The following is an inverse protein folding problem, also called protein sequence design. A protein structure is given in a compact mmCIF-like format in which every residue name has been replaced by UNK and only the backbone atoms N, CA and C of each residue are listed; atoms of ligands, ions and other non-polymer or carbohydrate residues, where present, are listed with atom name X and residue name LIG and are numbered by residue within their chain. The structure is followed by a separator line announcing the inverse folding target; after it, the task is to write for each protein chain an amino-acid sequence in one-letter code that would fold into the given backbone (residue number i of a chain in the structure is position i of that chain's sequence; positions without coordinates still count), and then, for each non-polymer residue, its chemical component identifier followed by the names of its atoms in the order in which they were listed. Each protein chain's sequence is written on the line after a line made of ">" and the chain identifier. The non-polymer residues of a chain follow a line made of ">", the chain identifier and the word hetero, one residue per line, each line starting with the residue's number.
data_IF_588432279146
#
_entry.id   IF_588432279146
#
_cell.length_a   1.000
_cell.length_b   1.000
_cell.length_c   1.000
_cell.angle_alpha   90.00
_cell.angle_beta   90.00
_cell.angle_gamma   90.00
#
_symmetry.space_group_name_H-M   'P 1'
#
loop_
_entity.id
_entity.type
_entity.pdbx_description
1 polymer ?
#
# COMPACT_ATOMS: atom_id res chain seq x y z
N UNK A 1 -13.49 -19.77 4.26
CA UNK A 1 -13.70 -18.87 5.39
C UNK A 1 -13.27 -17.53 5.24
N UNK A 2 -13.40 -16.67 3.98
CA UNK A 2 -12.81 -15.42 4.23
C UNK A 2 -14.23 -14.47 5.07
N UNK A 3 -13.97 -13.57 6.53
CA UNK A 3 -14.67 -13.12 6.77
C UNK A 3 -15.32 -12.18 5.65
N UNK A 4 -16.71 -12.22 5.68
CA UNK A 4 -17.23 -10.98 4.92
C UNK A 4 -16.36 -9.80 5.39
N UNK A 5 -16.10 -8.89 5.07
CA UNK A 5 -15.98 -7.63 5.33
C UNK A 5 -17.76 -6.96 4.90
N UNK A 6 -18.31 -6.76 6.20
CA UNK A 6 -19.36 -6.03 6.95
C UNK A 6 -19.75 -4.52 5.57
N UNK A 7 -20.49 -3.73 5.28
CA UNK A 7 -21.04 -2.92 4.29
C UNK A 7 -21.26 -1.61 5.64
N UNK A 8 -19.52 -1.09 6.07
CA UNK A 8 -19.50 -0.34 6.46
C UNK A 8 -19.13 1.04 5.30
N UNK A 9 -20.08 1.81 4.84
CA UNK A 9 -19.98 2.84 3.82
C UNK A 9 -18.56 2.87 2.80
N UNK A 10 -18.85 2.39 1.48
CA UNK A 10 -18.10 2.95 0.46
C UNK A 10 -17.61 4.32 1.11
N UNK A 11 -16.78 4.86 1.37
CA UNK A 11 -15.87 6.21 1.19
C UNK A 11 -15.19 5.86 -0.55
N UNK A 12 -15.43 6.35 -1.45
CA UNK A 12 -14.45 6.65 -2.46
C UNK A 12 -12.93 6.42 -2.16
N UNK A 13 -12.57 6.27 -0.87
CA UNK A 13 -11.06 6.42 -0.16
C UNK A 13 -11.19 4.86 0.37
N UNK A 14 -9.66 4.64 0.06
CA UNK A 14 -8.87 3.48 0.62
C UNK A 14 -9.28 3.43 1.85
N UNK A 15 -8.93 1.92 2.92
CA UNK A 15 -8.85 1.92 3.69
C UNK A 15 -7.89 2.15 4.28
N UNK A 16 -7.50 2.38 5.75
CA UNK A 16 -6.30 3.57 6.31
C UNK A 16 -5.33 2.33 6.12
N UNK A 17 -5.40 1.15 6.07
CA UNK A 17 -4.05 0.43 5.88
C UNK A 17 -4.23 -0.84 5.31
N UNK A 18 -3.79 -1.20 4.50
CA UNK A 18 -3.83 -2.33 3.12
C UNK A 18 -2.96 -3.47 3.61
N UNK A 19 -3.35 -4.56 3.45
CA UNK A 19 -2.55 -5.32 3.49
C UNK A 19 -1.26 -5.36 1.87
N UNK A 20 0.14 -6.02 1.92
CA UNK A 20 0.97 -6.11 1.11
C UNK A 20 0.00 -6.53 -0.33
N UNK A 21 -0.91 -7.71 -0.35
CA UNK A 21 -1.11 -7.98 -1.41
C UNK A 21 -2.50 -6.92 -2.07
N UNK A 22 -3.24 -6.45 -0.93
CA UNK A 22 -4.00 -5.22 -1.48
C UNK A 22 -3.46 -4.28 -2.16
N UNK A 23 -2.47 -3.55 -1.69
CA UNK A 23 -1.56 -2.46 -2.14
C UNK A 23 -0.74 -3.34 -3.79
N UNK A 24 -0.66 -4.56 -3.69
CA UNK A 24 0.04 -5.41 -4.70
C UNK A 24 -0.64 -5.09 -6.07
N UNK A 25 -2.08 -5.59 -5.52
CA UNK A 25 -3.12 -5.29 -6.82
C UNK A 25 -3.60 -3.68 -7.14
N UNK A 26 -3.39 -2.63 -6.08
CA UNK A 26 -3.60 -1.44 -6.60
C UNK A 26 -2.66 -0.61 -7.77
N UNK A 27 -1.33 -1.09 -7.50
CA UNK A 27 0.19 -0.79 -7.96
C UNK A 27 0.25 -1.40 -8.84
N UNK A 28 -0.50 -2.75 -8.95
CA UNK A 28 -0.72 -3.62 -10.77
C UNK A 28 0.63 -4.29 -10.42
N UNK A 29 1.12 -4.88 -9.93
CA UNK A 29 2.59 -5.64 -9.49
C UNK A 29 2.63 -7.13 -9.19
N UNK A 30 3.24 -7.90 -9.05
CA UNK A 30 2.87 -9.38 -8.60
C UNK A 30 3.17 -8.98 -6.95
N UNK A 31 2.43 -10.44 -6.01
CA UNK A 31 2.52 -10.53 -5.01
C UNK A 31 4.16 -10.44 -4.40
N UNK A 32 4.41 -10.97 -5.07
CA UNK A 32 6.09 -11.51 -4.57
C UNK A 32 6.98 -10.22 -4.99
N UNK A 33 6.62 -9.26 -5.75
CA UNK A 33 7.48 -8.02 -6.10
C UNK A 33 7.11 -7.11 -4.92
N UNK A 34 5.93 -6.93 -4.37
CA UNK A 34 5.25 -6.36 -3.40
C UNK A 34 5.53 -6.44 -2.37
N UNK A 35 6.04 -7.88 -1.83
CA UNK A 35 6.95 -8.27 -0.58
C UNK A 35 8.12 -8.18 -0.62
N UNK A 36 8.84 -8.32 -1.70
CA UNK A 36 9.82 -7.80 -1.92
C UNK A 36 10.73 -6.46 -1.57
N UNK A 37 9.80 -5.65 -2.16
CA UNK A 37 9.78 -4.00 -2.03
C UNK A 37 9.51 -3.75 -0.18
N UNK A 38 8.65 -4.68 -0.08
CA UNK A 38 8.28 -4.24 1.40
C UNK A 38 9.35 -4.88 2.75
N UNK A 39 10.09 -5.57 1.87
CA UNK A 39 11.19 -5.78 2.88
C UNK A 39 12.21 -4.89 2.73
N UNK A 40 12.49 -4.40 1.18
CA UNK A 40 13.92 -3.35 1.03
C UNK A 40 13.34 -2.19 2.13
N UNK A 41 11.80 -1.87 2.27
CA UNK A 41 11.35 -0.56 3.20
C UNK A 41 11.76 -0.97 4.53
N UNK A 42 11.73 -2.29 5.18
CA UNK A 42 11.83 -2.08 6.64
C UNK A 42 13.22 -2.23 6.54
N UNK A 43 14.33 -2.82 5.44
CA UNK A 43 15.83 -3.35 5.33
C UNK A 43 16.44 -2.14 5.39
N UNK A 44 16.11 -0.77 4.70
CA UNK A 44 16.41 0.51 4.56
C UNK A 44 16.06 1.71 5.56
N UNK A 45 15.45 1.00 6.74
CA UNK A 45 14.63 2.21 7.59
C UNK A 45 13.58 3.03 6.75
N UNK A 46 13.31 2.56 5.83
CA UNK A 46 11.90 3.62 4.90
C UNK A 46 12.41 4.59 3.89
N UNK A 47 13.86 4.05 3.64
CA UNK A 47 14.43 4.87 2.39
C UNK A 47 14.26 4.53 0.87
N UNK A 48 14.25 3.35 0.71
CA UNK A 48 13.11 2.71 -0.60
C UNK A 48 12.51 1.55 -0.27
N UNK A 49 11.50 1.17 -0.99
CA UNK A 49 10.79 0.35 -1.43
C UNK A 49 9.23 0.43 -1.30
N UNK A 50 8.29 -0.61 -0.71
CA UNK A 50 7.06 -0.46 -0.28
C UNK A 50 6.80 0.22 0.85
N UNK A 51 6.62 1.18 1.11
CA UNK A 51 6.31 1.95 2.64
C UNK A 51 5.13 0.71 3.17
N UNK A 52 5.69 0.30 4.34
CA UNK A 52 5.14 -0.54 4.98
C UNK A 52 5.75 -0.23 6.62
N UNK A 53 4.83 -0.45 7.56
CA UNK A 53 4.78 -0.62 9.02
C UNK A 53 4.60 -2.41 9.43
N UNK A 54 5.21 -2.97 10.27
CA UNK A 54 5.71 -3.97 10.76
C UNK A 54 4.46 -4.10 11.84
N UNK A 55 3.67 -4.94 12.16
CA UNK A 55 2.72 -4.59 13.43
C UNK A 55 2.91 -6.26 13.84
N UNK A 56 3.45 -6.71 14.73
CA UNK A 56 4.25 -7.85 15.19
C UNK A 56 3.99 -8.74 13.93
N UNK A 57 3.72 -10.05 13.31
CA UNK A 57 4.10 -10.61 12.57
C UNK A 57 3.48 -10.26 11.46
N UNK A 58 2.32 -9.01 11.05
CA UNK A 58 1.92 -8.57 10.06
C UNK A 58 2.72 -7.41 9.71
N UNK A 59 2.44 -7.22 8.22
CA UNK A 59 2.88 -6.07 7.61
C UNK A 59 1.48 -5.32 7.10
N UNK A 60 1.60 -3.84 7.52
CA UNK A 60 0.34 -3.28 7.00
C UNK A 60 0.62 -1.77 5.98
N UNK A 61 0.54 -1.64 4.73
CA UNK A 61 1.05 0.00 4.10
C UNK A 61 0.05 0.54 4.51
N UNK A 62 0.16 1.68 4.92
CA UNK A 62 -0.60 2.68 4.72
C UNK A 62 -1.10 3.72 3.22
N UNK A 63 -2.44 3.78 3.39
CA UNK A 63 -2.98 4.13 1.97
C UNK A 63 -3.16 5.64 1.63
N UNK A 64 -2.22 6.04 2.96
CA UNK A 64 -1.61 7.78 2.35
C UNK A 64 -0.24 7.43 1.64
N UNK A 65 0.30 6.80 1.98
CA UNK A 65 1.69 6.58 1.29
C UNK A 65 1.55 5.99 -0.74
N UNK A 66 0.11 4.87 -0.32
CA UNK A 66 0.14 4.74 -2.27
C UNK A 66 -0.61 6.07 -2.28
N UNK A 67 -1.62 6.86 -1.87
CA UNK A 67 -1.81 7.81 -2.46
C UNK A 67 -1.49 9.13 -3.00
N UNK A 68 0.07 8.82 -2.06
CA UNK A 68 1.61 9.72 -2.44
C UNK A 68 2.15 9.54 -3.53
N UNK A 69 2.44 7.71 -4.03
CA UNK A 69 2.68 7.38 -5.08
C UNK A 69 2.39 7.53 -6.22
N UNK A 70 0.61 7.77 -6.24
CA UNK A 70 -0.25 7.99 -7.31
C UNK A 70 0.49 9.43 -7.65
N UNK A 71 0.05 10.06 -7.34
CA UNK A 71 0.62 11.87 -7.28
C UNK A 71 2.19 12.00 -7.57
N UNK A 72 2.98 10.87 -7.38
CA UNK A 72 4.11 11.30 -8.45
C UNK A 72 3.67 10.77 -9.93
N UNK A 73 4.34 12.00 -10.84
CA UNK A 73 4.01 12.11 -12.26
C UNK A 73 2.57 13.29 -12.98
N UNK A 74 1.73 12.80 -11.49
CA UNK A 74 0.87 13.82 -12.17
C UNK A 74 1.06 15.63 -11.73
N UNK A 75 1.71 16.21 -12.97
CA UNK A 75 2.25 17.34 -13.02
C UNK A 75 0.93 18.43 -12.73
N UNK A 76 0.89 18.90 -12.11
CA UNK A 76 -0.14 20.31 -11.65
C UNK A 76 -0.41 21.39 -12.49
N UNK A 77 1.00 21.08 -13.29
CA UNK A 77 1.22 23.06 -13.93
C UNK A 77 1.32 22.24 -15.63
N UNK A 78 0.85 20.70 -16.02
CA UNK A 78 0.76 20.46 -17.44
C UNK A 78 -1.02 20.74 -17.64
N UNK A 79 -1.50 21.61 -17.08
CA UNK A 79 -2.76 22.26 -17.27
C UNK A 79 -3.11 23.89 -17.61
#
# INVERSE_FOLDING_TARGET
>A
MAPHLGEDAVSEKLPPFLRVEEAARILRISRSAAYELAHAWLETEGSAGLPVIRLGRTMRVPSAAIERLLQVGSDPDAA
#
